data_IF_308066522128
#
_entry.id   IF_308066522128
#
_cell.length_a   1.000
_cell.length_b   1.000
_cell.length_c   1.000
_cell.angle_alpha   90.00
_cell.angle_beta   90.00
_cell.angle_gamma   90.00
#
_symmetry.space_group_name_H-M   'P 1'
#
loop_
_entity.id
_entity.type
_entity.pdbx_description
1 polymer ?
#
# COMPACT_ATOMS: atom_id res chain seq x y z
N UNK A 1 -9.54 -19.59 2.80
CA UNK A 1 -7.44 -19.08 2.75
C UNK A 1 -7.69 -17.81 3.32
N UNK A 2 -6.43 -17.22 3.39
CA UNK A 2 -6.53 -16.56 4.87
C UNK A 2 -5.85 -15.71 3.83
N UNK A 3 -6.17 -13.99 3.06
CA UNK A 3 -6.14 -12.78 2.72
C UNK A 3 -4.95 -12.57 3.50
N UNK A 4 -3.77 -12.52 2.72
CA UNK A 4 -2.41 -11.57 2.68
C UNK A 4 -2.53 -10.08 2.76
N UNK A 5 -3.47 -9.73 3.35
CA UNK A 5 -3.64 -8.08 3.66
C UNK A 5 -2.36 -7.80 4.55
N UNK A 6 -2.06 -6.51 4.15
CA UNK A 6 -0.54 -5.96 5.32
C UNK A 6 -1.58 -5.70 6.23
N UNK A 7 -1.10 -5.93 7.70
CA UNK A 7 -1.35 -5.34 8.94
C UNK A 7 -1.44 -3.93 8.88
N UNK A 8 -2.36 -3.17 9.71
CA UNK A 8 -2.64 -1.78 9.65
C UNK A 8 -3.60 -1.07 10.77
N UNK A 9 -2.27 -0.47 11.27
CA UNK A 9 -2.80 0.41 12.60
C UNK A 9 -3.94 1.86 12.43
N UNK A 10 -5.34 1.64 13.42
CA UNK A 10 -6.02 2.65 13.00
C UNK A 10 -5.23 4.23 12.50
N UNK A 11 -3.96 4.30 13.59
CA UNK A 11 -3.68 6.13 13.11
C UNK A 11 -2.89 5.79 11.57
N UNK A 12 -2.63 4.85 10.86
CA UNK A 12 -2.61 4.98 9.25
C UNK A 12 -3.68 5.39 8.26
N UNK A 13 -4.86 4.65 9.14
CA UNK A 13 -6.26 5.06 8.11
C UNK A 13 -6.36 6.25 8.72
N UNK A 14 -6.49 6.57 9.36
CA UNK A 14 -6.58 7.87 9.82
C UNK A 14 -5.66 9.24 8.87
N UNK A 15 -4.80 8.97 9.15
CA UNK A 15 -3.65 9.84 7.99
C UNK A 15 -4.04 9.84 6.08
N UNK A 16 -4.26 8.28 5.98
CA UNK A 16 -4.78 7.89 4.83
C UNK A 16 -5.95 9.11 4.26
N UNK A 17 -6.62 8.73 5.26
CA UNK A 17 -8.18 9.32 4.93
C UNK A 17 -7.96 11.12 4.86
N UNK A 18 -6.90 11.67 5.24
CA UNK A 18 -6.10 13.05 5.14
C UNK A 18 -5.56 12.99 3.93
N UNK A 19 -4.53 12.27 3.20
CA UNK A 19 -4.25 12.10 2.51
C UNK A 19 -4.30 12.31 1.44
N UNK A 20 -5.30 11.41 1.16
CA UNK A 20 -5.75 10.62 -0.21
C UNK A 20 -7.16 11.23 0.08
N UNK A 21 -7.82 11.87 -1.02
CA UNK A 21 -9.17 12.70 -1.46
C UNK A 21 -10.11 11.66 -1.31
N UNK A 22 -11.24 11.43 -1.26
CA UNK A 22 -12.33 10.56 -1.88
C UNK A 22 -12.29 9.50 -1.10
N UNK A 23 -11.05 8.90 -0.15
CA UNK A 23 -10.93 7.77 0.82
C UNK A 23 -12.08 7.90 2.27
N UNK A 24 -12.78 9.10 2.60
CA UNK A 24 -12.65 9.94 3.84
C UNK A 24 -14.34 8.81 4.27
N UNK A 25 -15.32 8.36 4.02
CA UNK A 25 -16.42 7.39 4.01
C UNK A 25 -15.97 5.76 4.05
N UNK A 26 -14.87 5.34 3.21
CA UNK A 26 -14.56 4.21 2.83
C UNK A 26 -14.00 3.21 4.33
N UNK A 27 -14.97 2.11 4.14
CA UNK A 27 -14.32 0.97 5.37
C UNK A 27 -12.71 0.78 5.39
N UNK A 28 -12.98 0.55 6.76
CA UNK A 28 -11.26 0.01 7.11
C UNK A 28 -11.08 -1.26 6.16
N UNK A 29 -11.31 -1.98 5.85
CA UNK A 29 -11.27 -2.93 4.93
C UNK A 29 -10.78 -2.97 3.53
N UNK A 30 -11.61 -1.52 2.78
CA UNK A 30 -11.44 -0.83 1.54
C UNK A 30 -9.92 -0.07 1.78
N UNK A 31 -10.11 0.75 2.49
CA UNK A 31 -8.64 1.45 2.81
C UNK A 31 -7.62 0.01 3.19
N UNK A 32 -7.59 -0.84 3.73
CA UNK A 32 -6.32 -2.02 3.93
C UNK A 32 -5.86 -2.61 2.73
N UNK A 33 -7.17 -2.90 1.99
CA UNK A 33 -7.33 -3.46 0.72
C UNK A 33 -6.35 -2.28 -0.71
N UNK A 34 -6.46 -1.07 -0.19
CA UNK A 34 -6.10 -0.15 -1.37
C UNK A 34 -4.64 0.13 -0.92
N UNK A 35 -4.37 0.13 0.14
CA UNK A 35 -2.78 0.03 0.39
C UNK A 35 -1.98 -0.66 0.33
N UNK A 36 -2.44 -2.06 0.47
CA UNK A 36 -2.07 -3.10 0.17
C UNK A 36 -1.69 -3.52 -1.27
N UNK A 37 -2.96 -3.12 -2.27
CA UNK A 37 -2.76 -2.69 -3.39
C UNK A 37 -1.54 -1.92 -3.99
N UNK A 38 -1.56 -0.47 -3.25
CA UNK A 38 -0.98 0.78 -3.88
C UNK A 38 0.60 0.02 -3.18
N UNK A 39 1.17 -0.57 -2.39
CA UNK A 39 2.04 -1.01 -2.25
C UNK A 39 2.53 -1.93 -2.80
N UNK A 40 2.40 -3.24 -3.03
CA UNK A 40 2.27 -4.35 -4.09
C UNK A 40 2.60 -3.49 -5.76
N UNK A 41 2.18 -2.22 -6.41
CA UNK A 41 1.89 -1.86 -7.57
C UNK A 41 3.20 -0.30 -7.23
N UNK A 42 4.10 -0.24 -6.13
CA UNK A 42 4.59 0.83 -5.98
C UNK A 42 6.00 0.50 -6.55
N UNK A 43 6.56 1.38 -7.28
CA UNK A 43 7.83 1.48 -8.68
C UNK A 43 9.30 1.80 -7.68
N UNK A 44 9.45 2.68 -6.54
CA UNK A 44 10.49 2.84 -6.15
C UNK A 44 10.45 1.71 -4.86
N UNK A 45 11.65 1.41 -4.85
CA UNK A 45 11.66 0.40 -3.54
C UNK A 45 13.05 1.12 -3.16
N UNK A 46 12.73 1.46 -1.64
CA UNK A 46 14.20 1.54 -0.70
C UNK A 46 13.51 0.48 0.15
N UNK A 47 14.63 -0.46 0.64
CA UNK A 47 15.00 -1.58 1.58
C UNK A 47 15.96 -1.32 2.50
N UNK A 48 15.44 -1.57 3.62
CA UNK A 48 16.95 -1.41 4.82
C UNK A 48 16.85 -2.65 5.07
N UNK A 49 17.90 -3.26 4.67
CA UNK A 49 17.67 -5.33 5.13
C UNK A 49 18.09 -4.90 6.73
N UNK A 50 18.53 -3.76 7.49
CA UNK A 50 18.98 -3.91 8.84
C UNK A 50 17.61 -4.54 9.58
N UNK A 51 16.50 -3.50 9.30
CA UNK A 51 15.18 -3.42 9.82
C UNK A 51 13.88 -4.47 9.27
N UNK A 52 14.47 -4.69 7.90
CA UNK A 52 13.56 -5.99 7.29
C UNK A 52 12.39 -4.73 6.97
N UNK A 53 12.83 -3.37 6.58
CA UNK A 53 11.77 -2.18 6.32
C UNK A 53 11.88 -2.31 4.78
N UNK A 54 10.64 -2.36 4.21
CA UNK A 54 10.48 -1.72 2.41
C UNK A 54 9.65 -0.60 2.23
N UNK A 55 10.23 0.48 1.88
CA UNK A 55 9.48 1.56 1.88
C UNK A 55 9.16 1.65 -0.17
N UNK A 56 7.67 2.03 -0.77
CA UNK A 56 7.58 1.92 -1.85
C UNK A 56 6.18 2.86 -2.07
N UNK A 57 6.77 3.65 -3.59
CA UNK A 57 6.33 5.08 -3.79
C UNK A 57 4.90 4.37 -5.02
N UNK A 58 3.66 4.67 -4.22
CA UNK A 58 2.67 4.39 -5.32
C UNK A 58 2.09 6.11 -5.88
N UNK A 59 2.73 6.47 -7.13
CA UNK A 59 2.09 8.03 -7.17
C UNK A 59 2.94 9.08 -5.95
N UNK A 60 1.97 9.63 -5.38
CA UNK A 60 2.41 10.50 -4.53
C UNK A 60 2.72 9.73 -3.19
N UNK A 61 2.21 8.71 -3.01
CA UNK A 61 2.25 8.18 -1.65
C UNK A 61 3.27 6.82 -1.30
N UNK A 62 3.84 7.25 -0.64
CA UNK A 62 4.98 6.58 0.25
C UNK A 62 4.34 5.83 1.03
N UNK A 63 4.23 4.26 1.04
CA UNK A 63 4.00 3.50 1.79
C UNK A 63 5.12 2.74 2.52
N UNK A 64 5.40 2.93 3.90
CA UNK A 64 6.43 2.00 4.65
C UNK A 64 6.43 0.27 5.16
N UNK A 65 6.30 -0.77 4.98
CA UNK A 65 6.03 -1.44 5.74
C UNK A 65 7.07 -2.56 6.29
N UNK A 66 6.95 -2.80 7.20
CA UNK A 66 7.83 -4.12 7.98
C UNK A 66 7.25 -5.14 7.07
N UNK A 67 8.51 -6.39 6.72
CA UNK A 67 8.28 -7.26 5.82
C UNK A 67 8.12 -8.40 6.65
N UNK A 68 8.74 -8.49 8.22
CA UNK A 68 8.81 -9.55 8.97
C UNK A 68 7.25 -9.95 9.46
N UNK A 69 6.79 -9.02 9.80
CA UNK A 69 5.38 -8.83 10.44
C UNK A 69 4.27 -8.48 8.96
N UNK A 70 4.58 -7.65 8.37
CA UNK A 70 3.86 -7.53 6.68
C UNK A 70 2.67 -6.51 7.30
N UNK A 71 3.40 -5.34 8.24
CA UNK A 71 2.19 -4.16 8.86
C UNK A 71 2.93 -3.06 8.22
N UNK A 72 1.75 -1.96 7.64
CA UNK A 72 2.36 -0.94 7.47
C UNK A 72 2.63 0.00 8.77
N UNK A 73 3.96 0.34 8.90
CA UNK A 73 4.80 1.27 10.34
C UNK A 73 4.34 2.93 9.63
N UNK A 74 4.25 2.91 8.31
CA UNK A 74 3.49 4.51 8.06
C UNK A 74 3.21 5.04 6.75
N UNK A 75 3.11 5.81 6.41
CA UNK A 75 2.90 6.66 5.22
C UNK A 75 2.79 7.73 4.88
N UNK A 76 3.35 8.80 4.00
CA UNK A 76 3.30 9.99 3.40
C UNK A 76 2.91 10.16 2.22
N UNK A 77 2.08 11.76 2.49
CA UNK A 77 1.93 11.98 1.08
C UNK A 77 3.32 13.06 0.61
N UNK A 78 3.82 12.85 -0.58
CA UNK A 78 5.37 13.30 -1.65
C UNK A 78 4.48 14.18 -2.30
N UNK A 79 4.19 15.33 -1.88
CA UNK A 79 3.27 16.24 -2.89
C UNK A 79 4.32 16.70 -3.99
N UNK A 80 5.64 16.43 -4.11
CA UNK A 80 6.22 17.04 -5.17
C UNK A 80 6.89 16.03 -6.47
N UNK A 81 6.38 15.09 -6.70
CA UNK A 81 6.59 13.84 -7.50
C UNK A 81 5.42 12.93 -8.00
N UNK A 82 4.77 13.77 -9.30
CA UNK A 82 3.64 13.12 -10.37
C UNK A 82 4.97 11.89 -11.10
N UNK A 83 4.78 10.73 -10.48
CA UNK A 83 5.33 10.13 -11.33
C UNK A 83 4.98 9.26 -11.82
N UNK A 84 4.21 8.36 -12.97
CA UNK A 84 3.28 7.84 -13.74
C UNK A 84 3.66 6.49 -13.35
N UNK A 85 2.54 5.61 -13.21
CA UNK A 85 2.81 4.04 -12.51
C UNK A 85 2.43 3.11 -14.11
N UNK A 86 3.56 2.45 -14.21
CA UNK A 86 3.41 1.30 -15.20
C UNK A 86 3.24 0.05 -14.48
N UNK A 87 2.43 -0.80 -14.59
CA UNK A 87 2.09 -2.11 -14.28
C UNK A 87 1.94 -2.98 -15.53
N UNK A 88 3.25 -3.70 -16.01
CA UNK A 88 2.87 -4.82 -16.53
C UNK A 88 1.48 -5.80 -16.56
N UNK A 89 1.07 -6.64 -17.47
CA UNK A 89 -0.43 -7.43 -17.76
C UNK A 89 -0.21 -8.20 -16.75
N UNK A 90 0.76 -9.07 -16.22
CA UNK A 90 1.10 -10.23 -15.41
C UNK A 90 0.73 -9.95 -14.15
N UNK A 91 1.40 -8.84 -13.66
CA UNK A 91 1.00 -7.89 -12.39
C UNK A 91 0.16 -7.63 -12.05
N UNK A 92 -0.45 -6.97 -13.07
CA UNK A 92 -1.72 -6.98 -12.99
C UNK A 92 -2.81 -7.98 -12.51
N UNK A 93 -2.87 -9.37 -13.11
CA UNK A 93 -3.30 -10.59 -13.30
C UNK A 93 -3.06 -11.31 -11.72
N UNK A 94 -2.00 -11.19 -11.60
CA UNK A 94 -1.40 -11.82 -9.81
C UNK A 94 -2.08 -11.08 -8.98
N UNK A 95 -2.25 -9.76 -9.10
CA UNK A 95 -2.69 -8.77 -8.17
C UNK A 95 -4.23 -8.84 -7.83
N UNK A 96 -5.12 -8.67 -9.13
CA UNK A 96 -6.32 -9.83 -9.16
C UNK A 96 -5.98 -10.81 -8.04
N UNK A 97 -5.68 -11.78 -8.88
CA UNK A 97 -5.99 -13.10 -8.10
C UNK A 97 -5.95 -12.97 -6.91
N UNK A 98 -5.21 -11.72 -6.17
CA UNK A 98 -4.56 -11.38 -4.87
C UNK A 98 -5.67 -10.72 -4.12
N UNK A 99 -6.51 -9.72 -4.87
CA UNK A 99 -7.71 -8.89 -4.86
C UNK A 99 -9.03 -9.58 -4.44
N UNK A 100 -8.99 -10.97 -5.71
CA UNK A 100 -10.13 -11.71 -5.98
C UNK A 100 -10.39 -12.89 -4.69
N UNK A 101 -9.99 -13.11 -4.42
CA UNK A 101 -9.69 -14.09 -3.12
C UNK A 101 -10.62 -13.41 -1.88
N UNK A 102 -10.19 -12.29 -1.92
CA UNK A 102 -11.16 -11.23 -0.60
C UNK A 102 -12.78 -10.84 -1.06
N UNK A 103 -12.89 -11.20 -2.08
CA UNK A 103 -14.45 -10.63 -2.33
C UNK A 103 -15.66 -12.30 -2.10
#
# INVERSE_FOLDING_TARGET
MRTNLLKIDKGIIHKYRTYVKGNETKSILEIRKLLTRNFILGEEIWTDNIENIQARMFGNLKIIVDMENYQIKNIYNNLGKNKRIYINQLEKENLNKVLEIAA
#
